data_IF_349014681855
#
_entry.id   IF_349014681855
#
_cell.length_a   1.000
_cell.length_b   1.000
_cell.length_c   1.000
_cell.angle_alpha   90.00
_cell.angle_beta   90.00
_cell.angle_gamma   90.00
#
_symmetry.space_group_name_H-M   'P 1'
#
loop_
_entity.id
_entity.type
_entity.pdbx_description
1 polymer ?
#
# COMPACT_ATOMS: atom_id res chain seq x y z
N UNK A 1 -64.13 -12.58 -28.47
CA UNK A 1 -63.57 -11.98 -27.39
C UNK A 1 -62.19 -12.30 -27.15
N UNK A 2 -61.76 -10.85 -27.41
CA UNK A 2 -60.94 -10.42 -26.36
C UNK A 2 -59.71 -10.52 -26.74
N UNK A 3 -58.36 -9.41 -26.35
CA UNK A 3 -58.02 -8.11 -25.70
C UNK A 3 -57.01 -7.87 -26.46
N UNK A 4 -57.82 -6.81 -27.03
CA UNK A 4 -56.47 -5.67 -27.64
C UNK A 4 -56.36 -4.56 -26.55
N UNK A 5 -54.42 -5.37 -26.04
CA UNK A 5 -53.87 -4.23 -25.45
C UNK A 5 -53.68 -3.40 -25.92
N UNK A 6 -54.66 -2.20 -25.57
CA UNK A 6 -53.77 -0.82 -26.02
C UNK A 6 -53.11 0.17 -25.11
N UNK A 7 -51.88 0.30 -25.34
CA UNK A 7 -50.81 1.13 -24.53
C UNK A 7 -51.45 2.66 -24.97
N UNK A 8 -51.85 2.51 -23.44
CA UNK A 8 -52.28 4.58 -23.42
C UNK A 8 -50.54 5.28 -22.77
N UNK A 9 -50.14 5.83 -23.76
CA UNK A 9 -49.13 6.65 -23.91
C UNK A 9 -49.64 8.10 -23.65
N UNK A 10 -50.34 8.53 -22.21
CA UNK A 10 -50.75 9.46 -21.60
C UNK A 10 -49.22 10.58 -21.43
N UNK A 11 -49.54 12.10 -21.64
CA UNK A 11 -48.51 12.49 -22.26
C UNK A 11 -47.40 12.98 -20.86
N UNK A 12 -46.32 12.95 -20.78
CA UNK A 12 -45.43 13.75 -19.77
C UNK A 12 -44.78 14.98 -20.51
N UNK A 13 -44.87 16.28 -20.06
CA UNK A 13 -44.24 17.18 -20.26
C UNK A 13 -43.77 17.92 -18.92
N UNK A 14 -42.43 18.08 -18.61
CA UNK A 14 -41.42 18.55 -19.44
C UNK A 14 -39.64 18.24 -18.50
N UNK A 15 -38.88 17.63 -18.96
CA UNK A 15 -37.92 17.70 -18.41
C UNK A 15 -36.90 16.23 -18.77
N UNK A 16 -36.37 15.84 -20.29
CA UNK A 16 -35.17 15.39 -20.62
C UNK A 16 -35.78 13.83 -19.94
N UNK A 17 -36.28 12.67 -20.77
CA UNK A 17 -35.87 11.33 -20.43
C UNK A 17 -34.88 11.21 -21.94
N UNK A 18 -34.03 11.08 -21.79
CA UNK A 18 -33.13 10.49 -22.94
C UNK A 18 -32.85 8.77 -22.38
N UNK A 19 -34.14 8.19 -23.52
CA UNK A 19 -33.93 6.76 -23.36
C UNK A 19 -32.39 6.84 -24.21
N UNK A 20 -31.68 5.59 -23.90
CA UNK A 20 -30.89 5.13 -24.93
C UNK A 20 -31.20 5.10 -25.88
N UNK A 21 -30.30 5.06 -27.19
CA UNK A 21 -30.08 4.79 -28.21
C UNK A 21 -29.61 3.25 -28.50
N UNK A 22 -30.53 2.59 -27.89
CA UNK A 22 -29.96 1.08 -27.65
C UNK A 22 -30.55 0.74 -29.26
N UNK A 23 -29.71 0.24 -30.08
CA UNK A 23 -30.49 -0.29 -31.41
C UNK A 23 -30.66 -1.53 -31.18
N UNK A 24 -32.12 -2.31 -31.82
CA UNK A 24 -32.55 -3.44 -31.57
C UNK A 24 -31.76 -4.50 -31.56
N UNK A 25 -31.79 -5.26 -30.06
CA UNK A 25 -31.37 -5.96 -29.95
C UNK A 25 -31.86 -7.48 -30.63
N UNK A 26 -31.70 -7.72 -31.65
CA UNK A 26 -32.11 -9.14 -32.40
C UNK A 26 -31.48 -10.31 -31.75
N UNK A 27 -32.37 -10.66 -31.03
CA UNK A 27 -31.52 -12.42 -30.36
C UNK A 27 -31.08 -12.84 -31.42
N UNK A 28 -29.89 -13.26 -32.21
CA UNK A 28 -29.78 -14.29 -33.29
C UNK A 28 -29.19 -15.53 -32.00
N UNK A 29 -29.54 -16.63 -32.82
CA UNK A 29 -29.91 -18.11 -32.28
C UNK A 29 -28.84 -18.36 -33.11
N UNK A 30 -28.02 -19.79 -32.17
CA UNK A 30 -26.56 -20.02 -32.67
C UNK A 30 -26.01 -20.31 -33.40
N UNK A 31 -24.24 -20.08 -33.67
CA UNK A 31 -23.74 -20.63 -34.58
C UNK A 31 -23.24 -19.52 -35.34
N UNK A 32 -21.93 -19.27 -35.48
CA UNK A 32 -20.89 -18.48 -35.75
C UNK A 32 -20.37 -17.31 -35.46
N UNK A 33 -19.24 -17.24 -35.81
CA UNK A 33 -18.35 -16.11 -35.52
C UNK A 33 -18.64 -14.59 -34.28
N UNK A 34 -18.68 -14.50 -33.53
CA UNK A 34 -19.38 -13.84 -32.45
C UNK A 34 -18.57 -12.32 -33.12
N UNK A 35 -18.76 -11.51 -34.13
CA UNK A 35 -18.52 -9.75 -34.76
C UNK A 35 -19.02 -9.25 -33.31
N UNK A 36 -18.11 -8.71 -32.79
CA UNK A 36 -17.90 -7.71 -31.50
C UNK A 36 -19.07 -6.56 -32.12
N UNK A 37 -19.91 -6.37 -31.84
CA UNK A 37 -20.89 -5.32 -31.73
C UNK A 37 -20.32 -3.79 -31.38
N UNK A 38 -19.32 -3.17 -32.32
CA UNK A 38 -19.15 -2.02 -32.32
C UNK A 38 -19.56 -1.08 -32.45
N UNK A 39 -20.39 -0.57 -31.25
CA UNK A 39 -21.56 0.53 -31.30
C UNK A 39 -20.62 1.62 -31.16
N UNK A 40 -20.87 2.18 -32.68
CA UNK A 40 -19.95 3.25 -33.27
C UNK A 40 -20.99 4.74 -33.21
N UNK A 41 -21.35 5.08 -31.91
CA UNK A 41 -21.94 6.30 -31.58
C UNK A 41 -21.41 7.67 -31.72
N UNK A 42 -21.62 8.69 -31.88
CA UNK A 42 -21.17 9.72 -32.03
C UNK A 42 -21.26 10.13 -30.46
N UNK A 43 -19.88 11.41 -29.90
CA UNK A 43 -20.01 11.55 -28.83
C UNK A 43 -20.84 12.47 -28.26
N UNK A 44 -21.83 12.12 -26.79
CA UNK A 44 -22.93 12.76 -26.08
C UNK A 44 -22.44 13.93 -25.19
N UNK A 45 -22.20 14.75 -25.42
CA UNK A 45 -21.77 15.71 -24.30
C UNK A 45 -23.01 16.39 -23.65
N UNK A 46 -23.07 16.35 -22.06
CA UNK A 46 -24.18 17.39 -21.13
C UNK A 46 -23.02 18.24 -20.26
N UNK A 47 -24.11 19.48 -20.75
CA UNK A 47 -23.56 20.70 -20.06
C UNK A 47 -24.04 20.92 -18.22
N UNK A 48 -24.38 20.02 -17.99
CA UNK A 48 -24.17 19.88 -16.64
C UNK A 48 -24.40 18.77 -15.61
N UNK A 49 -24.77 18.02 -14.72
CA UNK A 49 -24.29 16.80 -13.83
C UNK A 49 -25.42 15.67 -14.50
N UNK A 50 -24.55 15.04 -14.61
CA UNK A 50 -25.41 13.60 -14.81
C UNK A 50 -25.68 13.20 -13.97
N UNK A 51 -26.85 12.46 -13.46
CA UNK A 51 -27.52 11.35 -12.19
C UNK A 51 -28.51 10.21 -12.55
N UNK A 52 -27.73 9.36 -12.22
CA UNK A 52 -28.33 7.93 -12.95
C UNK A 52 -27.68 6.90 -11.79
N UNK A 53 -28.57 5.83 -11.89
CA UNK A 53 -29.19 4.64 -10.33
C UNK A 53 -27.56 3.71 -10.45
N UNK A 54 -26.78 3.89 -11.71
CA UNK A 54 -25.73 2.96 -12.03
C UNK A 54 -25.41 3.63 -13.58
N UNK A 55 -23.63 3.75 -13.46
CA UNK A 55 -23.11 3.70 -14.74
C UNK A 55 -22.27 2.28 -14.82
N UNK A 56 -22.26 1.81 -16.26
CA UNK A 56 -21.15 0.83 -16.59
C UNK A 56 -21.10 1.05 -18.20
N UNK A 57 -19.77 0.35 -18.36
CA UNK A 57 -19.12 0.20 -19.72
C UNK A 57 -18.81 -1.34 -20.00
N UNK A 58 -18.80 -1.69 -20.96
CA UNK A 58 -17.96 -2.97 -21.38
C UNK A 58 -17.42 -2.43 -22.88
N UNK A 59 -16.50 -1.72 -22.86
CA UNK A 59 -15.57 -1.05 -24.13
C UNK A 59 -13.92 -1.75 -24.29
N UNK A 60 -13.30 -1.28 -25.68
CA UNK A 60 -11.98 -1.70 -25.74
C UNK A 60 -11.03 -0.02 -26.03
N UNK A 61 -12.20 1.42 -25.45
CA UNK A 61 -11.15 2.32 -24.69
C UNK A 61 -11.44 2.05 -23.53
N UNK A 62 -10.69 3.37 -23.20
CA UNK A 62 -11.01 3.97 -21.25
C UNK A 62 -12.76 3.99 -20.67
N UNK A 63 -12.99 3.28 -20.61
CA UNK A 63 -14.20 2.94 -19.56
C UNK A 63 -14.62 4.64 -18.87
N UNK A 64 -13.68 5.09 -18.73
CA UNK A 64 -13.58 6.47 -17.56
C UNK A 64 -12.52 7.55 -17.43
N UNK A 65 -12.93 8.59 -17.71
CA UNK A 65 -11.74 9.82 -17.46
C UNK A 65 -12.27 10.77 -16.43
N UNK A 66 -12.17 11.01 -15.02
CA UNK A 66 -12.41 11.93 -14.26
C UNK A 66 -11.29 12.72 -14.00
N UNK A 67 -11.69 14.00 -14.20
CA UNK A 67 -11.13 14.98 -14.17
C UNK A 67 -11.25 16.43 -13.58
N UNK A 68 -10.81 17.05 -12.16
CA UNK A 68 -11.15 17.80 -11.63
C UNK A 68 -10.19 19.00 -11.26
N UNK A 69 -10.36 20.45 -11.51
CA UNK A 69 -9.12 21.18 -11.32
C UNK A 69 -10.05 22.06 -10.22
N UNK A 70 -9.12 21.67 -8.69
CA UNK A 70 -10.22 22.49 -7.62
C UNK A 70 -9.21 22.40 -6.51
N UNK A 71 -9.76 23.52 -5.54
CA UNK A 71 -8.69 23.72 -3.92
C UNK A 71 -9.24 22.60 -2.73
N UNK A 72 -10.60 22.60 -3.23
CA UNK A 72 -11.66 22.15 -2.12
C UNK A 72 -12.34 20.52 -2.38
N UNK A 73 -12.45 20.20 -3.76
CA UNK A 73 -12.92 19.15 -3.98
C UNK A 73 -12.13 17.95 -4.53
N UNK A 74 -12.83 16.65 -3.87
CA UNK A 74 -12.14 15.33 -4.81
C UNK A 74 -12.31 15.02 -6.02
N UNK A 75 -11.58 14.87 -6.98
CA UNK A 75 -11.61 14.27 -8.29
C UNK A 75 -13.20 13.19 -8.17
N UNK A 76 -12.79 11.70 -7.26
CA UNK A 76 -13.93 10.94 -7.21
C UNK A 76 -14.20 10.77 -6.12
N UNK A 77 -14.89 10.45 -5.22
CA UNK A 77 -15.67 10.11 -4.26
C UNK A 77 -16.48 8.84 -4.37
N UNK A 78 -15.98 7.39 -3.99
CA UNK A 78 -16.59 6.03 -3.89
C UNK A 78 -16.70 5.87 -2.79
N UNK A 79 -18.49 5.29 -2.12
CA UNK A 79 -18.70 5.23 -0.68
C UNK A 79 -19.41 3.60 -1.13
N UNK A 80 -19.23 2.85 -0.19
CA UNK A 80 -20.10 2.21 0.43
C UNK A 80 -20.56 2.13 1.79
N UNK A 81 -22.25 2.45 1.75
CA UNK A 81 -22.66 3.13 3.06
C UNK A 81 -23.63 1.75 3.81
N UNK A 82 -23.72 0.43 3.01
CA UNK A 82 -23.83 -0.24 4.33
C UNK A 82 -22.76 -0.32 5.62
N UNK A 83 -23.99 -0.93 6.34
CA UNK A 83 -22.99 -1.49 7.63
C UNK A 83 -22.79 -3.13 7.71
N UNK A 84 -22.98 -4.08 7.21
CA UNK A 84 -23.00 -5.06 7.19
C UNK A 84 -23.54 -5.83 5.88
N UNK A 85 -22.65 -7.03 5.44
CA UNK A 85 -22.69 -7.61 4.24
C UNK A 85 -21.14 -7.93 3.49
N UNK A 86 -21.44 -8.32 2.37
CA UNK A 86 -19.98 -8.40 1.02
C UNK A 86 -19.28 -7.41 0.87
N UNK A 87 -20.41 -6.32 0.75
CA UNK A 87 -20.06 -5.14 -0.40
C UNK A 87 -18.84 -4.49 -0.18
N UNK A 88 -18.36 -4.27 -1.39
CA UNK A 88 -16.57 -3.49 -0.68
C UNK A 88 -16.89 -2.24 -1.59
N UNK A 89 -16.59 -1.05 -0.89
CA UNK A 89 -16.35 0.31 -2.04
C UNK A 89 -15.74 0.43 -3.42
N UNK A 90 -14.95 -0.20 -3.17
CA UNK A 90 -14.23 -0.25 -4.65
C UNK A 90 -13.44 -2.13 -4.82
N UNK A 91 -13.53 -2.43 -5.93
CA UNK A 91 -13.07 -3.63 -6.69
C UNK A 91 -12.59 -3.77 -7.70
N UNK A 92 -11.15 -3.27 -7.81
CA UNK A 92 -10.08 -3.49 -9.18
C UNK A 92 -9.55 -4.32 -9.44
N UNK A 93 -9.58 -4.94 -10.48
CA UNK A 93 -9.18 -6.36 -11.20
C UNK A 93 -8.73 -6.33 -12.63
N UNK A 94 -7.12 -6.51 -13.08
CA UNK A 94 -6.78 -6.88 -13.95
C UNK A 94 -6.09 -8.24 -14.64
N UNK A 95 -6.29 -8.64 -15.56
CA UNK A 95 -5.63 -10.11 -16.76
C UNK A 95 -4.66 -9.34 -17.47
N UNK A 96 -3.93 -8.24 -17.90
CA UNK A 96 -3.14 -7.83 -17.93
C UNK A 96 -1.76 -8.10 -17.59
N UNK A 97 -1.27 -9.36 -18.03
CA UNK A 97 0.21 -9.48 -16.86
C UNK A 97 1.39 -8.58 -17.00
N UNK A 98 1.18 -7.66 -18.14
CA UNK A 98 2.71 -7.19 -18.64
C UNK A 98 2.64 -5.24 -18.03
N UNK A 99 1.58 -5.21 -17.45
CA UNK A 99 1.24 -3.93 -16.76
C UNK A 99 0.93 -4.22 -15.41
N UNK A 100 1.09 -3.37 -14.10
CA UNK A 100 0.57 -2.70 -13.53
C UNK A 100 -1.14 -2.88 -13.22
N UNK A 101 -2.05 -3.52 -12.16
CA UNK A 101 -3.25 -3.11 -12.22
C UNK A 101 -3.65 -1.72 -11.98
N UNK A 102 -2.32 -0.78 -10.70
CA UNK A 102 -3.26 0.46 -10.19
C UNK A 102 -1.75 1.27 -10.51
N UNK A 103 -2.33 2.68 -11.07
CA UNK A 103 -1.10 3.59 -11.03
C UNK A 103 -1.39 4.08 -10.08
N UNK A 104 -0.59 4.92 -8.84
CA UNK A 104 -0.99 6.25 -8.30
C UNK A 104 0.08 6.63 -7.99
N UNK A 105 0.34 7.95 -8.53
CA UNK A 105 1.34 8.96 -8.31
C UNK A 105 0.92 10.66 -7.52
N UNK A 106 1.91 11.16 -7.03
CA UNK A 106 1.15 12.15 -6.47
C UNK A 106 2.28 13.00 -5.85
N UNK A 107 1.94 14.04 -5.46
CA UNK A 107 3.67 15.56 -5.42
C UNK A 107 3.46 16.66 -3.97
N UNK A 108 3.21 15.38 -2.64
CA UNK A 108 2.65 15.86 -1.32
C UNK A 108 3.94 16.92 -1.02
N UNK A 109 3.87 18.06 -0.38
CA UNK A 109 4.84 18.75 0.21
C UNK A 109 4.65 18.81 1.35
N UNK A 110 3.68 17.90 2.30
CA UNK A 110 3.77 18.34 3.94
C UNK A 110 3.84 16.71 3.86
N UNK A 111 3.16 16.65 5.72
CA UNK A 111 2.85 15.14 6.50
C UNK A 111 1.73 14.21 5.94
N UNK A 112 1.66 13.96 4.89
CA UNK A 112 0.75 13.39 4.21
C UNK A 112 1.37 12.40 3.33
N UNK A 113 0.64 11.09 2.89
CA UNK A 113 1.12 9.92 2.23
C UNK A 113 0.26 10.25 1.06
N UNK A 114 1.31 10.05 -0.27
CA UNK A 114 0.64 9.86 -1.53
C UNK A 114 -0.91 8.65 -1.59
N UNK A 115 -0.71 7.93 -1.14
CA UNK A 115 -1.72 6.79 -0.25
C UNK A 115 -1.75 7.19 1.12
N UNK A 116 -3.19 7.45 1.88
CA UNK A 116 -3.42 7.48 3.04
C UNK A 116 -4.40 6.68 3.43
N UNK A 117 -4.38 5.62 4.57
CA UNK A 117 -4.74 4.26 4.46
C UNK A 117 -5.37 4.54 5.91
N UNK A 118 -6.48 4.34 6.91
CA UNK A 118 -7.39 4.48 7.96
C UNK A 118 -7.99 3.03 8.05
N UNK A 119 -7.60 2.24 9.27
CA UNK A 119 -8.48 1.67 9.74
C UNK A 119 -9.26 2.10 11.05
N UNK A 120 -10.47 2.53 10.99
CA UNK A 120 -11.38 2.63 12.15
C UNK A 120 -11.61 1.47 13.04
N UNK A 121 -10.65 1.48 14.14
CA UNK A 121 -10.70 0.38 15.01
C UNK A 121 -12.22 0.48 15.74
N UNK A 122 -12.21 -1.10 16.82
CA UNK A 122 -13.20 -1.13 17.78
C UNK A 122 -12.56 -1.39 19.32
N UNK A 123 -12.79 -0.17 20.06
CA UNK A 123 -12.21 -0.28 21.45
C UNK A 123 -12.23 -1.64 22.23
N UNK A 124 -13.10 -2.53 21.59
CA UNK A 124 -12.77 -3.26 22.74
C UNK A 124 -11.77 -4.44 22.03
N UNK A 125 -11.23 -4.24 21.13
CA UNK A 125 -10.26 -5.12 20.54
C UNK A 125 -10.52 -6.07 19.78
N UNK A 126 -11.94 -6.16 19.12
CA UNK A 126 -12.64 -7.21 18.43
C UNK A 126 -11.91 -7.55 16.90
N UNK A 127 -11.27 -6.13 16.48
CA UNK A 127 -10.89 -5.92 15.23
C UNK A 127 -9.50 -6.65 15.22
N UNK A 128 -9.10 -7.77 16.22
CA UNK A 128 -7.68 -8.31 16.70
C UNK A 128 -7.32 -8.85 15.14
N UNK A 129 -8.13 -9.54 14.43
CA UNK A 129 -7.90 -10.26 12.87
C UNK A 129 -7.70 -9.12 11.57
N UNK A 130 -8.43 -8.08 11.95
CA UNK A 130 -8.13 -6.85 11.10
C UNK A 130 -6.57 -6.61 10.45
N UNK A 131 -6.47 -5.57 9.17
CA UNK A 131 -5.30 -5.18 9.30
C UNK A 131 -5.55 -3.46 8.23
N UNK A 132 -4.69 -2.92 8.24
CA UNK A 132 -4.30 -1.40 7.37
C UNK A 132 -4.43 -2.27 5.69
N UNK A 133 -3.11 -3.09 6.02
CA UNK A 133 -3.22 -3.59 4.47
C UNK A 133 -2.58 -5.07 4.86
N UNK A 134 -3.42 -5.77 3.44
CA UNK A 134 -3.14 -7.15 3.64
C UNK A 134 -2.65 -7.25 2.37
N UNK A 135 -1.78 -8.12 1.98
CA UNK A 135 -1.27 -8.55 0.73
C UNK A 135 -1.08 -10.52 0.83
N UNK A 136 -1.50 -10.50 -0.68
CA UNK A 136 -1.17 -12.24 -0.93
C UNK A 136 -0.85 -12.58 -1.87
N UNK A 137 0.60 -13.26 -1.99
CA UNK A 137 0.83 -14.03 -3.11
C UNK A 137 0.76 -15.26 -3.74
N UNK A 138 -0.40 -15.10 -4.32
CA UNK A 138 -1.14 -16.87 -4.68
C UNK A 138 0.02 -17.08 -6.33
N UNK A 139 -0.28 -18.62 -6.11
CA UNK A 139 -0.09 -19.84 -6.99
C UNK A 139 1.35 -20.53 -6.08
N UNK A 140 1.25 -21.48 -5.95
CA UNK A 140 2.51 -22.20 -5.22
C UNK A 140 3.79 -22.15 -6.50
N UNK A 141 4.57 -21.74 -5.83
CA UNK A 141 5.93 -21.83 -6.71
C UNK A 141 6.09 -20.33 -7.44
N UNK A 142 5.33 -19.37 -7.06
CA UNK A 142 5.58 -18.09 -7.70
C UNK A 142 6.96 -17.67 -6.48
N UNK A 143 7.74 -16.63 -7.30
CA UNK A 143 8.52 -15.52 -6.87
C UNK A 143 8.21 -14.44 -6.79
N UNK A 144 7.51 -13.73 -7.02
CA UNK A 144 6.47 -12.46 -6.35
C UNK A 144 7.45 -12.15 -5.27
N UNK A 145 7.63 -10.46 -5.41
CA UNK A 145 8.21 -9.89 -4.27
C UNK A 145 6.53 -9.37 -3.17
N UNK A 146 6.76 -9.19 -2.04
CA UNK A 146 5.69 -8.17 -1.13
C UNK A 146 5.32 -6.78 -1.35
N UNK A 147 6.42 -6.33 -1.11
CA UNK A 147 6.57 -5.06 -0.92
C UNK A 147 7.95 -4.57 -1.31
N UNK A 148 8.50 -3.69 -2.36
CA UNK A 148 9.60 -3.28 -2.87
C UNK A 148 9.65 -1.81 -2.76
N UNK A 149 10.69 -1.40 -2.27
CA UNK A 149 10.70 0.05 -2.03
C UNK A 149 11.94 0.81 -2.78
N UNK A 150 11.97 1.77 -3.84
CA UNK A 150 13.39 2.51 -4.10
C UNK A 150 12.88 3.60 -4.56
N UNK A 151 14.04 4.89 -3.95
CA UNK A 151 14.52 5.50 -5.06
C UNK A 151 15.76 5.67 -6.14
N UNK A 152 14.48 5.87 -7.15
CA UNK A 152 15.10 5.24 -8.40
C UNK A 152 15.54 6.61 -9.02
N UNK A 153 15.24 7.95 -8.56
CA UNK A 153 16.20 9.04 -9.04
C UNK A 153 17.34 9.98 -7.79
N UNK A 154 18.03 8.75 -7.06
CA UNK A 154 18.82 8.93 -6.16
C UNK A 154 18.35 8.65 -4.93
N UNK A 155 19.05 8.41 -3.39
CA UNK A 155 18.65 7.89 -2.47
C UNK A 155 18.29 8.76 -1.65
N UNK A 156 16.77 8.45 -0.99
CA UNK A 156 16.14 9.23 -0.06
C UNK A 156 16.44 10.22 1.10
N UNK A 157 16.41 11.36 1.73
CA UNK A 157 16.81 11.50 2.56
C UNK A 157 15.67 10.95 4.28
N UNK A 158 14.75 10.47 3.93
CA UNK A 158 13.33 9.83 4.33
C UNK A 158 14.22 8.65 4.99
N UNK A 159 13.22 8.44 6.21
CA UNK A 159 12.94 7.19 6.49
C UNK A 159 12.51 6.38 5.40
N UNK A 160 12.90 5.07 5.20
CA UNK A 160 12.51 3.88 3.99
C UNK A 160 10.86 3.28 4.83
N UNK A 161 11.09 2.84 5.72
CA UNK A 161 10.38 2.32 6.99
C UNK A 161 10.05 2.96 8.29
N UNK A 162 9.35 3.56 8.70
CA UNK A 162 8.90 4.23 9.99
C UNK A 162 7.59 3.64 11.02
N UNK A 163 7.86 2.19 11.61
CA UNK A 163 6.72 1.89 12.61
C UNK A 163 6.82 2.51 14.07
N UNK A 164 5.53 3.02 13.96
CA UNK A 164 5.47 4.17 15.35
C UNK A 164 4.15 3.42 16.12
N UNK A 165 4.03 3.17 17.45
CA UNK A 165 3.14 3.27 18.18
C UNK A 165 3.23 3.57 19.42
N UNK A 166 3.98 2.85 20.43
CA UNK A 166 4.32 3.72 21.95
C UNK A 166 4.99 5.13 21.84
N UNK A 167 4.47 5.79 21.33
CA UNK A 167 5.53 7.59 21.21
C UNK A 167 6.86 7.57 20.90
N UNK A 168 7.09 6.37 20.24
CA UNK A 168 8.47 6.28 19.68
C UNK A 168 8.72 5.65 18.54
N UNK A 169 10.15 5.38 17.54
CA UNK A 169 10.10 4.95 16.53
C UNK A 169 10.28 3.32 17.36
N UNK A 170 9.25 2.33 17.25
CA UNK A 170 9.28 1.04 17.67
C UNK A 170 10.45 0.15 16.53
N UNK A 171 10.57 0.58 15.32
CA UNK A 171 11.39 -0.03 14.15
C UNK A 171 11.41 1.11 13.04
N UNK A 172 12.56 1.55 12.82
CA UNK A 172 12.90 2.28 11.57
C UNK A 172 14.21 1.82 10.99
N UNK A 173 13.85 2.24 9.81
CA UNK A 173 15.00 1.87 8.69
C UNK A 173 15.14 3.44 8.23
N UNK A 174 16.20 4.17 8.37
CA UNK A 174 16.98 5.37 7.87
C UNK A 174 17.12 5.64 6.49
N UNK A 175 16.99 6.39 5.80
CA UNK A 175 17.51 6.76 4.08
C UNK A 175 18.68 6.14 4.30
N UNK A 176 19.68 6.11 5.41
CA UNK A 176 21.05 5.76 4.94
C UNK A 176 21.07 4.19 5.17
N UNK A 177 19.99 3.53 5.32
CA UNK A 177 19.82 1.69 5.86
C UNK A 177 20.36 1.31 7.21
N UNK A 178 20.39 2.57 8.02
CA UNK A 178 20.76 1.99 9.17
C UNK A 178 19.45 1.90 9.91
N UNK A 179 19.46 1.08 10.59
CA UNK A 179 18.51 0.29 11.31
C UNK A 179 18.14 0.46 13.03
N UNK A 180 17.04 1.14 13.48
CA UNK A 180 16.90 1.52 14.98
C UNK A 180 15.20 0.60 15.25
N UNK A 181 15.71 0.24 17.02
CA UNK A 181 14.82 -0.79 17.46
C UNK A 181 14.97 0.54 18.32
N UNK A 182 12.78 0.24 19.02
CA UNK A 182 12.92 0.84 20.14
C UNK A 182 13.57 2.32 20.54
N UNK A 183 13.62 3.12 19.29
CA UNK A 183 14.16 4.60 19.69
C UNK A 183 13.90 5.60 19.97
N UNK A 184 14.52 6.94 20.30
CA UNK A 184 13.55 8.09 20.17
C UNK A 184 12.97 8.66 19.05
N UNK A 185 11.90 9.45 18.75
CA UNK A 185 11.29 9.31 17.93
C UNK A 185 12.24 10.41 16.70
N UNK A 186 12.61 10.06 15.48
CA UNK A 186 13.67 10.79 14.51
C UNK A 186 15.04 10.57 15.03
N UNK A 187 15.05 10.18 15.95
CA UNK A 187 16.92 9.84 16.44
C UNK A 187 17.40 9.21 15.08
N UNK A 188 18.86 9.24 15.39
CA UNK A 188 19.80 8.75 14.17
C UNK A 188 20.46 7.51 14.90
N UNK A 189 20.00 6.34 14.68
CA UNK A 189 21.22 5.23 14.73
C UNK A 189 22.47 5.18 14.83
N UNK A 190 23.30 4.86 15.73
CA UNK A 190 24.83 5.13 15.81
C UNK A 190 25.59 3.90 15.16
N UNK A 191 24.70 3.09 14.74
CA UNK A 191 25.46 2.00 14.19
C UNK A 191 24.53 1.15 13.06
N UNK A 192 24.91 0.40 12.78
CA UNK A 192 23.88 -0.42 11.51
C UNK A 192 23.05 -0.72 12.02
N UNK A 193 22.85 -1.58 13.22
CA UNK A 193 21.46 -1.93 13.65
C UNK A 193 22.10 -0.99 15.37
N UNK A 194 20.65 -0.11 15.91
CA UNK A 194 20.80 0.09 16.93
C UNK A 194 19.61 0.08 17.79
N UNK A 195 19.60 -0.85 18.87
CA UNK A 195 18.52 -1.29 19.53
C UNK A 195 18.44 -0.75 21.24
N UNK A 196 17.49 -0.36 21.55
CA UNK A 196 17.55 0.19 23.07
C UNK A 196 16.33 -0.35 23.83
N UNK A 197 16.79 -1.46 24.93
CA UNK A 197 16.05 -1.99 25.77
C UNK A 197 15.21 -1.01 26.44
N UNK A 198 13.81 -1.54 26.17
CA UNK A 198 12.76 -0.32 27.23
C UNK A 198 12.69 -0.76 28.67
N UNK A 199 12.37 -0.13 29.45
CA UNK A 199 11.85 -0.57 30.74
C UNK A 199 11.09 -1.65 30.56
N UNK A 200 10.98 -2.66 31.87
CA UNK A 200 9.98 -4.12 31.66
C UNK A 200 10.53 -4.91 30.52
N UNK A 201 11.77 -4.92 30.31
CA UNK A 201 11.83 -5.13 28.88
C UNK A 201 13.21 -6.43 29.32
N UNK A 202 13.73 -7.64 29.99
CA UNK A 202 14.66 -8.47 30.49
C UNK A 202 15.60 -8.34 29.51
N UNK A 203 15.64 -7.93 28.18
CA UNK A 203 17.03 -7.81 27.55
C UNK A 203 17.21 -7.13 26.38
N UNK A 204 17.95 -6.71 25.66
CA UNK A 204 18.07 -5.64 24.49
C UNK A 204 17.53 -6.62 23.31
N UNK A 205 18.59 -7.91 23.40
CA UNK A 205 18.80 -9.08 22.48
C UNK A 205 18.74 -10.62 23.11
N UNK A 206 17.72 -11.17 22.71
CA UNK A 206 17.67 -12.69 23.01
C UNK A 206 18.18 -13.31 22.12
N UNK A 207 19.18 -14.08 21.53
CA UNK A 207 19.57 -15.24 20.92
C UNK A 207 19.52 -16.78 21.51
N UNK A 208 18.24 -17.40 20.91
CA UNK A 208 18.37 -18.47 20.77
C UNK A 208 19.07 -19.58 20.08
N UNK A 209 20.58 -19.84 19.93
CA UNK A 209 21.22 -19.94 18.61
C UNK A 209 22.99 -19.67 18.86
N UNK A 210 23.01 -19.87 18.02
CA UNK A 210 25.03 -19.09 17.79
C UNK A 210 25.17 -18.29 17.49
N UNK A 211 25.86 -17.45 17.41
CA UNK A 211 25.71 -15.71 17.38
C UNK A 211 27.43 -16.02 16.24
N UNK A 212 27.94 -15.57 14.79
CA UNK A 212 28.89 -15.56 14.19
C UNK A 212 28.77 -14.25 14.74
N UNK A 213 30.37 -14.37 15.07
CA UNK A 213 31.40 -12.80 14.95
C UNK A 213 32.55 -12.93 14.20
N UNK A 214 32.46 -12.13 12.83
CA UNK A 214 33.44 -12.60 12.09
C UNK A 214 34.82 -11.77 12.10
N UNK A 215 35.72 -11.87 11.56
CA UNK A 215 36.77 -10.37 11.55
C UNK A 215 36.50 -9.15 11.14
N UNK A 216 36.84 -8.49 11.55
CA UNK A 216 36.45 -6.96 11.53
C UNK A 216 37.43 -6.45 10.42
N UNK A 217 36.83 -5.60 9.61
CA UNK A 217 37.57 -5.05 8.58
C UNK A 217 39.02 -4.10 8.81
N UNK A 218 38.32 -3.32 10.51
CA UNK A 218 39.62 -2.50 11.07
C UNK A 218 39.31 -2.71 12.53
N UNK A 219 39.93 -3.16 13.30
CA UNK A 219 40.00 -3.22 14.76
C UNK A 219 39.30 -1.94 15.30
N UNK A 220 38.51 -2.00 16.36
CA UNK A 220 38.16 -0.46 17.21
C UNK A 220 39.02 -0.26 17.54
N UNK A 221 39.40 0.98 17.26
CA UNK A 221 40.17 2.21 18.03
C UNK A 221 39.68 2.77 19.15
N UNK A 222 38.38 2.84 19.11
CA UNK A 222 37.26 3.20 20.51
C UNK A 222 36.70 3.03 20.83
N UNK A 223 35.59 3.67 22.13
CA UNK A 223 33.81 2.89 22.32
C UNK A 223 33.44 4.31 22.10
N UNK A 224 31.82 3.59 22.13
CA UNK A 224 30.55 5.05 22.09
C UNK A 224 31.04 5.62 23.16
N UNK A 225 30.60 6.76 22.57
CA UNK A 225 30.80 8.27 23.63
C UNK A 225 29.88 7.98 24.96
N UNK A 226 28.49 7.02 25.11
CA UNK A 226 27.94 6.59 26.02
C UNK A 226 28.59 5.86 26.87
N UNK A 227 29.54 5.33 26.33
CA UNK A 227 30.30 4.17 27.58
C UNK A 227 30.17 3.16 27.13
N UNK A 228 30.54 1.56 27.73
CA UNK A 228 30.18 0.40 27.64
C UNK A 228 32.13 -0.25 26.79
N UNK A 229 32.04 -1.27 25.27
CA UNK A 229 32.84 -1.54 24.99
C UNK A 229 32.34 -2.39 23.50
N UNK A 230 33.46 -2.41 22.94
CA UNK A 230 32.94 -3.35 21.39
C UNK A 230 34.05 -4.56 21.61
N UNK A 231 32.56 -5.54 21.52
CA UNK A 231 33.22 -7.09 21.00
C UNK A 231 33.40 -7.20 19.20
N UNK A 232 34.60 -7.71 19.42
CA UNK A 232 34.73 -8.29 17.61
C UNK A 232 35.66 -9.09 17.29
N UNK A 233 36.20 -9.69 16.25
CA UNK A 233 36.71 -10.92 16.16
C UNK A 233 37.97 -10.55 15.26
N UNK A 234 39.19 -10.46 15.66
CA UNK A 234 40.44 -10.53 14.43
C UNK A 234 41.23 -11.52 14.54
N UNK A 235 41.39 -12.13 13.33
CA UNK A 235 42.09 -13.38 13.26
C UNK A 235 41.80 -14.71 13.49
N UNK A 236 40.31 -14.29 13.69
CA UNK A 236 39.02 -15.98 14.04
C UNK A 236 39.73 -15.97 15.74
N UNK A 237 40.37 -14.66 16.61
CA UNK A 237 40.20 -14.34 17.91
C UNK A 237 38.68 -13.61 18.39
N UNK A 238 38.28 -13.74 19.35
CA UNK A 238 37.73 -12.89 19.84
C UNK A 238 37.62 -12.01 21.30
N UNK A 239 37.56 -11.22 20.65
CA UNK A 239 38.36 -9.58 21.11
C UNK A 239 37.27 -8.80 22.10
N UNK A 240 37.54 -7.92 23.24
CA UNK A 240 36.66 -6.82 23.88
C UNK A 240 38.02 -6.21 23.90
N UNK A 241 37.54 -4.70 23.48
CA UNK A 241 37.94 -3.62 23.68
C UNK A 241 37.18 -2.81 24.29
N UNK A 242 37.53 -2.16 26.07
CA UNK A 242 36.82 -1.68 27.22
C UNK A 242 37.77 0.40 26.59
N UNK A 243 37.01 1.09 28.12
CA UNK A 243 37.14 2.11 27.60
C UNK A 243 39.22 2.24 27.21
N UNK A 244 39.67 1.68 27.96
CA UNK A 244 41.09 1.86 28.35
C UNK A 244 42.06 0.76 27.75
N UNK A 245 41.20 -0.63 27.66
CA UNK A 245 41.95 -1.90 27.59
C UNK A 245 41.70 -2.98 26.59
N UNK A 246 42.56 -3.25 25.92
CA UNK A 246 41.81 -4.60 24.98
C UNK A 246 42.59 -5.79 25.27
N UNK A 247 41.67 -6.80 25.54
CA UNK A 247 41.12 -8.40 26.11
C UNK A 247 41.19 -9.47 24.79
N UNK A 248 41.85 -10.78 24.56
CA UNK A 248 41.63 -11.33 24.02
C UNK A 248 41.08 -12.11 24.93
N UNK A 249 39.32 -12.42 24.26
CA UNK A 249 38.56 -13.22 25.79
C UNK A 249 38.73 -14.98 24.89
N UNK A 250 39.01 -15.07 23.80
CA UNK A 250 38.93 -16.25 23.25
C UNK A 250 40.03 -16.62 22.22
N UNK A 251 41.04 -17.52 21.61
CA UNK A 251 42.10 -17.62 20.55
C UNK A 251 40.37 -18.15 18.98
N UNK A 252 41.50 -18.02 18.18
CA UNK A 252 40.98 -18.90 16.89
C UNK A 252 40.76 -20.64 17.27
#
# INVERSE_FOLDING_TARGET
MGVTRRLFLGGFTAGAVTVAAGGDAVAAEAGGDAVAAEAAGETTVFDGPVVAPRFSTDSTVNSGFFRTTSTTEHAVTVHQAATSGKGVALNIVSDNPDDSTVYVKGHERAQRGTVKITHVGAADGSDAGASAVSIDLTVAGTAAQGIFLNAANGPTQGNLICLRNNGRDDFVVKGSGRVGIGMDIGANPWSQLHVVQRPGTPSALMVEGLVRVTDVAAAPTGVDSRGGGVLYAENGALMWRGPHTVTRIAPA
#
